data_IF_223598668417
#
_entry.id   IF_223598668417
#
_cell.length_a   1.000
_cell.length_b   1.000
_cell.length_c   1.000
_cell.angle_alpha   90.00
_cell.angle_beta   90.00
_cell.angle_gamma   90.00
#
_symmetry.space_group_name_H-M   'P 1'
#
loop_
_entity.id
_entity.type
_entity.pdbx_description
1 polymer ?
#
# COMPACT_ATOMS: atom_id res chain seq x y z
N UNK A 1 -33.25 16.68 -55.01
CA UNK A 1 -32.97 17.58 -53.89
C UNK A 1 -33.79 17.63 -52.59
N UNK A 2 -33.58 16.37 -51.93
CA UNK A 2 -34.72 15.79 -50.98
C UNK A 2 -33.94 15.26 -49.84
N UNK A 3 -32.55 14.36 -50.39
CA UNK A 3 -32.02 13.57 -49.37
C UNK A 3 -30.99 14.53 -48.64
N UNK A 4 -30.42 15.37 -49.13
CA UNK A 4 -29.51 16.11 -48.55
C UNK A 4 -30.42 16.49 -46.73
N UNK A 5 -31.13 17.01 -46.64
CA UNK A 5 -31.79 17.64 -45.61
C UNK A 5 -31.81 16.35 -44.29
N UNK A 6 -32.09 15.16 -44.45
CA UNK A 6 -32.65 14.22 -43.69
C UNK A 6 -30.66 13.90 -43.06
N UNK A 7 -29.63 13.45 -44.02
CA UNK A 7 -28.38 13.28 -43.88
C UNK A 7 -28.04 14.63 -42.39
N UNK A 8 -28.44 15.55 -43.45
CA UNK A 8 -28.09 17.01 -42.12
C UNK A 8 -28.62 16.86 -40.97
N UNK A 9 -29.90 16.48 -40.93
CA UNK A 9 -30.07 16.30 -39.43
C UNK A 9 -29.63 15.37 -38.64
N UNK A 10 -29.12 14.32 -39.36
CA UNK A 10 -28.68 12.86 -38.40
C UNK A 10 -27.15 13.46 -38.27
N UNK A 11 -26.41 13.87 -39.20
CA UNK A 11 -25.02 14.85 -38.78
C UNK A 11 -25.26 15.58 -37.47
N UNK A 12 -26.47 16.63 -36.97
CA UNK A 12 -26.55 17.27 -36.13
C UNK A 12 -26.79 16.87 -34.50
N UNK A 13 -27.58 15.58 -34.75
CA UNK A 13 -28.32 14.25 -34.06
C UNK A 13 -26.63 13.82 -33.07
N UNK A 14 -26.15 13.40 -34.16
CA UNK A 14 -24.67 12.48 -33.72
C UNK A 14 -23.73 13.83 -33.34
N UNK A 15 -23.38 15.06 -33.36
CA UNK A 15 -22.68 15.84 -32.71
C UNK A 15 -23.37 16.54 -31.63
N UNK A 16 -24.45 16.32 -31.06
CA UNK A 16 -24.99 16.55 -29.88
C UNK A 16 -24.71 15.46 -28.81
N UNK A 17 -24.96 14.05 -29.51
CA UNK A 17 -24.60 12.85 -28.63
C UNK A 17 -22.80 13.01 -28.38
N UNK A 18 -21.75 13.48 -28.88
CA UNK A 18 -20.40 13.75 -28.95
C UNK A 18 -20.59 14.47 -28.02
N UNK A 19 -21.12 15.67 -27.98
CA UNK A 19 -21.04 16.86 -26.85
C UNK A 19 -21.64 16.09 -25.27
N UNK A 20 -22.67 16.01 -25.78
CA UNK A 20 -22.83 15.16 -23.97
C UNK A 20 -21.52 13.75 -23.73
N UNK A 21 -21.50 13.19 -24.28
CA UNK A 21 -20.76 11.85 -24.11
C UNK A 21 -19.15 12.72 -23.58
N UNK A 22 -18.73 13.97 -24.43
CA UNK A 22 -17.78 14.34 -24.21
C UNK A 22 -17.87 15.07 -22.56
N UNK A 23 -19.04 16.25 -22.51
CA UNK A 23 -19.21 16.43 -21.08
C UNK A 23 -19.48 15.97 -19.89
N UNK A 24 -20.03 14.68 -20.26
CA UNK A 24 -19.76 13.76 -19.35
C UNK A 24 -18.60 12.86 -18.84
N UNK A 25 -17.64 12.63 -19.62
CA UNK A 25 -16.47 12.03 -19.42
C UNK A 25 -15.28 13.47 -18.91
N UNK A 26 -16.04 14.55 -19.47
CA UNK A 26 -14.59 15.75 -18.63
C UNK A 26 -15.16 15.90 -17.06
N UNK A 27 -16.66 15.52 -16.93
CA UNK A 27 -17.32 15.80 -15.55
C UNK A 27 -16.45 15.12 -14.89
N UNK A 28 -16.62 13.70 -15.53
CA UNK A 28 -16.21 12.02 -14.87
C UNK A 28 -14.58 12.28 -14.45
N UNK A 29 -13.89 12.74 -15.22
CA UNK A 29 -12.21 12.76 -14.95
C UNK A 29 -12.10 13.84 -14.22
N UNK A 30 -12.54 15.30 -14.26
CA UNK A 30 -12.49 16.21 -13.14
C UNK A 30 -13.25 15.88 -11.49
N UNK A 31 -13.89 14.96 -11.68
CA UNK A 31 -14.53 14.51 -10.45
C UNK A 31 -13.43 13.42 -9.64
N UNK A 32 -13.15 12.68 -10.83
CA UNK A 32 -11.80 11.58 -10.38
C UNK A 32 -10.48 11.91 -9.46
N UNK A 33 -10.42 13.53 -10.39
CA UNK A 33 -9.09 14.11 -9.92
C UNK A 33 -9.33 14.89 -8.59
N UNK A 34 -10.49 15.69 -8.77
CA UNK A 34 -11.02 16.26 -7.50
C UNK A 34 -11.18 14.96 -5.99
N UNK A 35 -11.13 14.10 -6.44
CA UNK A 35 -11.42 13.31 -5.40
C UNK A 35 -10.24 12.61 -5.19
N UNK A 36 -9.17 12.23 -5.58
CA UNK A 36 -8.13 11.96 -5.28
C UNK A 36 -7.41 13.35 -4.45
N UNK A 37 -7.81 14.24 -4.99
CA UNK A 37 -7.43 15.48 -4.19
C UNK A 37 -7.66 15.85 -3.03
N UNK A 38 -9.00 15.59 -2.73
CA UNK A 38 -10.01 15.53 -1.75
C UNK A 38 -9.11 14.29 -0.37
N UNK A 39 -8.71 13.04 -1.24
CA UNK A 39 -8.55 11.69 -0.40
C UNK A 39 -6.83 12.55 -0.04
N UNK A 40 -6.18 12.90 -0.70
CA UNK A 40 -4.95 13.33 -0.64
C UNK A 40 -4.84 14.70 0.66
N UNK A 41 -5.52 15.55 0.59
CA UNK A 41 -6.00 16.62 1.34
C UNK A 41 -6.79 16.03 3.11
N UNK A 42 -6.92 15.06 3.02
CA UNK A 42 -7.56 14.34 4.27
C UNK A 42 -6.87 13.71 4.23
N UNK A 43 -5.54 13.13 3.99
CA UNK A 43 -4.25 12.44 4.85
C UNK A 43 -3.53 13.46 5.16
N UNK A 44 -3.79 14.86 4.40
CA UNK A 44 -2.77 16.02 4.91
C UNK A 44 -3.12 16.27 6.07
N UNK A 45 -4.70 16.37 5.87
CA UNK A 45 -5.38 17.54 7.31
C UNK A 45 -5.57 16.23 8.48
N UNK A 46 -5.38 15.20 8.56
CA UNK A 46 -5.13 13.78 9.51
C UNK A 46 -3.52 14.20 9.91
N UNK A 47 -2.90 13.92 9.18
CA UNK A 47 -1.73 14.37 9.30
C UNK A 47 -1.37 15.62 10.23
N UNK A 48 -1.92 16.89 9.85
CA UNK A 48 -1.95 17.86 10.31
C UNK A 48 -2.85 18.02 11.58
N UNK A 49 -3.78 17.40 12.07
CA UNK A 49 -4.43 17.04 13.23
C UNK A 49 -3.60 16.75 14.17
N UNK A 50 -2.52 16.16 13.94
CA UNK A 50 -1.55 15.73 15.77
C UNK A 50 -0.38 16.44 15.72
N UNK A 51 -0.09 16.81 14.61
CA UNK A 51 1.23 17.95 15.30
C UNK A 51 2.04 16.82 16.16
N UNK A 52 1.99 15.60 16.57
CA UNK A 52 2.65 14.75 17.77
C UNK A 52 3.02 13.34 16.75
N UNK A 53 3.93 13.46 16.96
CA UNK A 53 4.52 12.17 16.52
C UNK A 53 5.12 10.89 17.89
N UNK A 54 5.11 9.87 16.85
CA UNK A 54 5.51 8.91 18.10
C UNK A 54 6.57 8.20 17.64
N UNK A 55 7.70 7.59 18.12
CA UNK A 55 8.83 6.69 18.26
C UNK A 55 8.58 5.19 17.80
N UNK A 56 8.93 5.10 16.13
CA UNK A 56 8.39 3.36 16.43
C UNK A 56 9.68 2.72 15.64
N UNK A 57 10.00 1.13 16.59
CA UNK A 57 11.62 1.06 15.89
C UNK A 57 11.40 -0.25 14.72
N UNK A 58 12.03 0.53 14.16
CA UNK A 58 12.12 -0.44 12.48
C UNK A 58 12.85 -1.43 12.57
N UNK A 59 12.89 -2.55 12.09
CA UNK A 59 14.14 -3.90 11.84
C UNK A 59 14.68 -3.64 10.30
N UNK A 60 15.80 -3.55 10.01
CA UNK A 60 16.58 -3.80 8.83
C UNK A 60 17.72 -4.76 8.42
N UNK A 61 17.45 -5.47 7.45
CA UNK A 61 18.28 -6.54 7.10
C UNK A 61 19.70 -5.29 7.24
N UNK A 62 20.94 -5.93 7.68
CA UNK A 62 22.21 -5.40 7.28
C UNK A 62 22.68 -5.85 5.93
N UNK A 63 23.77 -5.13 5.84
CA UNK A 63 24.57 -5.29 4.28
C UNK A 63 24.73 -6.80 3.74
N UNK A 64 24.67 -7.56 4.55
CA UNK A 64 25.11 -8.98 4.42
C UNK A 64 24.35 -9.98 4.51
N UNK A 65 23.38 -9.55 4.72
CA UNK A 65 21.93 -10.12 4.82
C UNK A 65 22.06 -11.78 6.24
N UNK A 66 22.35 -10.94 7.39
CA UNK A 66 22.78 -12.07 8.62
C UNK A 66 22.19 -11.96 9.34
N UNK A 67 21.65 -10.62 9.91
CA UNK A 67 21.63 -9.92 11.16
C UNK A 67 20.29 -8.86 10.50
N UNK A 68 19.01 -8.69 11.32
CA UNK A 68 18.65 -7.41 11.20
C UNK A 68 19.01 -6.12 12.68
N UNK A 69 19.59 -5.29 11.95
CA UNK A 69 19.62 -3.67 12.64
C UNK A 69 18.17 -3.09 13.03
N UNK A 70 18.23 -1.99 14.35
CA UNK A 70 17.04 -1.63 14.74
C UNK A 70 17.81 -0.08 14.92
N UNK A 71 16.29 0.46 14.19
CA UNK A 71 16.33 1.68 14.40
C UNK A 71 15.14 2.73 14.87
N UNK A 72 14.57 3.71 15.75
CA UNK A 72 13.98 4.12 15.63
C UNK A 72 13.81 5.38 14.79
N UNK A 73 12.65 5.41 14.50
CA UNK A 73 12.47 6.52 13.44
C UNK A 73 10.25 7.26 14.09
N UNK A 74 10.46 8.48 13.85
CA UNK A 74 9.21 8.92 14.22
C UNK A 74 8.12 8.98 13.22
N UNK A 75 7.26 8.13 13.39
CA UNK A 75 6.29 8.75 12.84
C UNK A 75 4.78 9.40 13.07
N UNK A 76 3.94 9.76 12.26
CA UNK A 76 2.88 10.51 13.26
C UNK A 76 2.05 9.60 13.65
N UNK A 77 1.56 10.14 15.17
CA UNK A 77 1.14 9.55 15.65
C UNK A 77 -1.06 9.03 14.98
N UNK A 78 -1.41 7.71 15.26
CA UNK A 78 -2.24 7.20 13.93
C UNK A 78 -3.23 6.69 14.92
N UNK A 79 -4.63 7.30 15.06
CA UNK A 79 -5.44 7.29 16.31
C UNK A 79 -6.44 5.32 15.78
N UNK A 80 -6.16 5.36 14.69
CA UNK A 80 -6.76 3.78 13.97
C UNK A 80 -5.54 2.93 14.19
N UNK A 81 -5.58 1.65 15.04
CA UNK A 81 -4.55 0.87 15.09
C UNK A 81 -4.20 0.12 13.48
N UNK A 82 -5.28 -0.19 12.52
CA UNK A 82 -5.11 -0.16 11.34
C UNK A 82 -4.25 0.56 10.75
N UNK A 83 -4.44 1.53 10.07
CA UNK A 83 -3.58 2.89 9.81
C UNK A 83 -2.33 2.94 10.24
N UNK A 84 -1.79 2.70 11.46
CA UNK A 84 -0.39 2.67 12.08
C UNK A 84 0.23 1.46 11.62
N UNK A 85 -0.29 0.11 11.20
CA UNK A 85 0.23 -0.50 10.43
C UNK A 85 0.48 -0.64 9.15
N UNK A 86 -0.49 0.06 8.54
CA UNK A 86 -0.71 -0.10 7.35
C UNK A 86 0.74 0.83 7.49
N UNK A 87 0.80 2.35 8.10
CA UNK A 87 1.77 3.27 7.57
C UNK A 87 3.40 2.53 7.99
N UNK A 88 3.36 1.68 9.05
CA UNK A 88 4.31 0.97 9.81
C UNK A 88 5.20 -0.54 8.44
N UNK A 89 3.99 -0.93 7.34
CA UNK A 89 4.08 -1.50 6.86
C UNK A 89 4.81 -1.13 5.21
N UNK A 90 4.20 -0.18 4.82
CA UNK A 90 4.68 0.70 3.78
C UNK A 90 6.12 1.36 3.94
N UNK A 91 6.49 1.92 5.21
CA UNK A 91 7.93 2.41 5.97
C UNK A 91 8.84 1.41 5.67
N UNK A 92 8.55 -0.16 5.97
CA UNK A 92 9.52 -1.50 6.09
C UNK A 92 9.68 -2.32 4.64
N UNK A 93 8.62 -1.89 3.83
CA UNK A 93 8.96 -1.63 2.41
C UNK A 93 9.75 -1.00 1.76
N UNK A 94 9.61 0.27 1.87
CA UNK A 94 10.76 1.53 1.78
C UNK A 94 12.33 0.67 1.76
N UNK A 95 12.03 0.32 2.97
CA UNK A 95 13.34 -0.32 3.53
C UNK A 95 14.17 -1.41 3.16
N UNK A 96 13.15 -2.32 2.87
CA UNK A 96 13.61 -3.35 1.98
C UNK A 96 14.12 -2.58 0.83
N UNK A 97 13.23 -2.02 0.04
CA UNK A 97 14.33 -1.04 -1.24
C UNK A 97 15.57 -0.64 -1.33
N UNK A 98 15.96 -0.38 0.05
CA UNK A 98 16.94 0.72 0.36
C UNK A 98 18.00 -0.65 0.41
N UNK A 99 17.37 -1.82 1.25
CA UNK A 99 18.49 -2.35 1.17
C UNK A 99 18.30 -3.59 -0.28
N UNK A 100 17.99 -3.32 -1.10
CA UNK A 100 18.30 -4.06 -2.25
C UNK A 100 17.68 -5.57 -1.76
N UNK A 101 16.47 -5.26 -1.25
CA UNK A 101 16.00 -6.79 -1.28
C UNK A 101 14.58 -6.77 -2.31
N UNK A 102 14.18 -5.31 -2.63
CA UNK A 102 12.68 -4.92 -3.21
C UNK A 102 13.09 -4.41 -4.85
N UNK A 103 12.89 -4.04 -5.68
CA UNK A 103 13.24 -3.48 -6.77
C UNK A 103 12.31 -2.31 -7.07
N UNK A 104 11.33 -2.42 -6.45
CA UNK A 104 9.89 -1.32 -6.06
C UNK A 104 10.27 -0.51 -5.38
N UNK A 105 10.51 0.63 -5.00
CA UNK A 105 10.56 1.54 -4.06
C UNK A 105 9.31 2.25 -3.27
N UNK A 106 8.20 1.97 -4.08
CA UNK A 106 6.96 2.79 -2.98
C UNK A 106 5.83 1.74 -3.66
N UNK A 107 5.85 0.35 -2.59
CA UNK A 107 4.33 -0.39 -2.42
C UNK A 107 3.29 0.12 -1.55
N UNK A 108 2.71 0.17 -1.90
CA UNK A 108 1.27 0.44 -1.53
C UNK A 108 0.56 -0.79 -0.98
N UNK A 109 0.56 -0.74 0.68
CA UNK A 109 -0.66 -1.38 1.06
C UNK A 109 -2.05 -1.64 0.64
N UNK A 110 -2.69 -2.26 0.15
CA UNK A 110 -3.87 -2.59 -0.58
C UNK A 110 -4.83 -2.19 0.55
N UNK A 111 -4.63 -3.49 1.86
CA UNK A 111 -5.59 -3.32 2.95
C UNK A 111 -4.81 -4.43 3.78
N UNK A 112 -5.47 -3.69 5.35
CA UNK A 112 -5.15 -4.23 6.31
C UNK A 112 -6.06 -4.81 7.49
N UNK A 113 -6.05 -6.36 7.83
CA UNK A 113 -6.80 -6.68 8.13
C UNK A 113 -6.65 -6.93 9.75
N UNK A 114 -7.50 -6.98 10.51
CA UNK A 114 -7.07 -7.46 12.16
C UNK A 114 -7.50 -8.70 12.64
N UNK A 115 -7.69 -9.80 13.40
CA UNK A 115 -8.16 -10.53 13.71
C UNK A 115 -7.39 -11.45 14.84
N UNK A 116 -7.67 -10.88 15.88
CA UNK A 116 -7.11 -11.36 17.62
C UNK A 116 -5.89 -10.47 17.29
N UNK A 117 -5.01 -11.38 17.36
CA UNK A 117 -3.23 -11.11 17.52
C UNK A 117 -2.37 -10.94 16.52
N UNK A 118 -3.81 -11.42 15.03
CA UNK A 118 -3.23 -11.78 13.55
C UNK A 118 -3.13 -10.58 13.03
N UNK A 119 -2.28 -9.81 12.03
CA UNK A 119 -2.58 -9.06 11.04
C UNK A 119 -2.25 -9.51 9.85
N UNK A 120 -2.91 -9.42 8.97
CA UNK A 120 -3.14 -9.52 7.60
C UNK A 120 -3.07 -8.50 6.79
N UNK A 121 -1.81 -8.31 5.89
CA UNK A 121 -1.50 -7.36 5.09
C UNK A 121 -1.23 -7.61 3.97
N UNK A 122 -2.36 -7.30 2.68
CA UNK A 122 -2.70 -7.47 1.68
C UNK A 122 -2.13 -6.10 0.70
N UNK A 123 -0.75 -6.93 -0.29
CA UNK A 123 -0.24 -6.21 -0.96
C UNK A 123 -0.35 -5.93 -2.35
N UNK A 124 0.30 -5.36 -3.34
CA UNK A 124 0.66 -5.56 -4.51
C UNK A 124 1.40 -6.48 -5.32
N UNK A 125 1.68 -7.32 -6.68
CA UNK A 125 2.30 -8.06 -6.74
C UNK A 125 3.66 -7.93 -6.68
N UNK A 126 4.18 -6.34 -6.83
CA UNK A 126 5.77 -6.07 -6.84
C UNK A 126 6.49 -6.64 -5.96
N UNK A 127 5.78 -7.24 -4.58
CA UNK A 127 6.17 -8.09 -3.28
C UNK A 127 6.91 -9.25 -3.87
N UNK A 128 7.06 -9.67 -4.87
CA UNK A 128 7.27 -10.94 -5.58
C UNK A 128 8.43 -11.59 -5.19
N UNK A 129 9.54 -10.62 -5.71
CA UNK A 129 10.52 -11.31 -4.56
C UNK A 129 10.92 -12.13 -3.57
N UNK A 130 10.28 -11.47 -2.74
CA UNK A 130 9.76 -11.91 -1.05
C UNK A 130 9.27 -13.75 -0.42
N UNK A 131 8.68 -14.46 -2.17
CA UNK A 131 8.18 -14.99 -2.50
C UNK A 131 9.00 -16.51 -1.99
N UNK A 132 10.26 -16.18 -2.77
CA UNK A 132 11.20 -17.28 -2.69
C UNK A 132 11.78 -17.30 -1.11
N UNK A 133 11.97 -19.05 -1.04
CA UNK A 133 12.90 -19.13 0.47
C UNK A 133 13.90 -18.98 0.64
N UNK A 134 14.59 -17.94 0.39
CA UNK A 134 16.23 -17.67 0.15
C UNK A 134 16.49 -17.10 1.78
N UNK A 135 17.48 -17.42 2.17
CA UNK A 135 17.99 -16.04 3.66
C UNK A 135 17.36 -15.03 3.74
N UNK A 136 18.10 -14.14 2.56
CA UNK A 136 17.83 -13.05 1.88
C UNK A 136 16.34 -12.18 1.98
N UNK A 137 15.34 -12.97 1.66
CA UNK A 137 13.68 -12.72 1.40
C UNK A 137 13.61 -13.38 2.97
N UNK A 138 14.03 -14.14 3.59
CA UNK A 138 13.36 -14.36 4.80
C UNK A 138 13.70 -13.33 5.91
N UNK A 139 14.83 -12.56 5.83
CA UNK A 139 15.29 -11.77 6.37
C UNK A 139 14.41 -10.53 6.13
N UNK A 140 13.97 -10.28 5.34
CA UNK A 140 13.33 -9.68 4.59
C UNK A 140 11.79 -9.19 5.23
N UNK A 141 11.47 -10.20 5.04
CA UNK A 141 10.20 -10.61 6.06
C UNK A 141 10.00 -10.66 7.41
N UNK A 142 11.10 -10.98 7.50
CA UNK A 142 11.25 -10.86 9.60
C UNK A 142 11.26 -9.42 9.57
N UNK A 143 11.89 -8.59 8.64
CA UNK A 143 11.77 -7.13 9.18
C UNK A 143 10.47 -6.58 9.02
N UNK A 144 9.68 -6.58 8.38
CA UNK A 144 8.40 -6.40 8.34
C UNK A 144 7.47 -6.68 9.21
N UNK A 145 7.39 -7.41 9.76
CA UNK A 145 7.12 -8.74 11.07
C UNK A 145 7.41 -8.06 12.05
N UNK A 146 8.55 -7.70 12.19
CA UNK A 146 9.42 -7.47 13.67
C UNK A 146 8.59 -6.11 13.88
N UNK A 147 8.73 -5.20 12.92
CA UNK A 147 8.26 -3.79 12.95
C UNK A 147 7.07 -3.65 13.20
N UNK A 148 6.11 -4.53 12.75
CA UNK A 148 4.40 -4.33 12.99
C UNK A 148 4.22 -4.87 14.19
N UNK A 149 4.84 -5.86 14.98
CA UNK A 149 4.64 -6.58 15.85
C UNK A 149 5.25 -5.68 17.17
N UNK A 150 5.96 -4.17 17.06
CA UNK A 150 5.95 -3.65 17.90
C UNK A 150 4.67 -2.44 18.04
N UNK A 151 3.74 -3.25 17.27
CA UNK A 151 2.51 -1.91 17.48
C UNK A 151 1.90 -2.98 18.92
N UNK A 152 1.98 -2.83 20.06
CA UNK A 152 0.76 -3.28 21.33
C UNK A 152 -0.36 -4.08 20.83
N UNK A 153 -0.32 -5.55 21.26
CA UNK A 153 -1.59 -6.48 21.03
C UNK A 153 -1.31 -6.77 19.57
N UNK A 154 -0.22 -7.11 18.77
CA UNK A 154 -0.25 -7.46 17.78
C UNK A 154 1.50 -8.52 17.58
N UNK A 155 0.76 -9.75 17.58
CA UNK A 155 2.34 -10.92 18.07
C UNK A 155 2.02 -11.34 16.42
N UNK A 156 1.30 -11.48 15.28
CA UNK A 156 1.43 -12.47 14.28
C UNK A 156 1.24 -11.66 12.81
N UNK A 157 2.01 -11.75 12.22
CA UNK A 157 1.61 -11.11 10.73
C UNK A 157 1.80 -12.00 9.55
N UNK A 158 0.56 -11.85 8.73
CA UNK A 158 0.32 -12.70 7.22
C UNK A 158 0.38 -11.59 6.35
N UNK A 159 1.52 -12.24 5.41
CA UNK A 159 1.66 -11.25 3.93
C UNK A 159 0.41 -11.95 2.81
N UNK A 160 -0.52 -11.44 2.52
CA UNK A 160 -1.38 -11.27 1.18
C UNK A 160 -0.88 -10.77 -0.30
N UNK A 161 -1.25 -11.87 -1.33
CA UNK A 161 -0.67 -10.43 -2.49
C UNK A 161 -2.63 -10.73 -3.16
N UNK A 162 -3.21 -9.42 -3.90
CA UNK A 162 -4.46 -9.51 -3.76
C UNK A 162 -5.42 -9.87 -3.01
N UNK A 163 -5.41 -10.24 -2.09
CA UNK A 163 -6.16 -10.61 -1.23
C UNK A 163 -6.07 -12.07 -1.21
N UNK A 164 -5.20 -12.94 -1.95
CA UNK A 164 -4.96 -14.24 -2.30
C UNK A 164 -3.80 -15.09 -1.23
N UNK A 165 -4.15 -15.85 -0.54
CA UNK A 165 -2.97 -16.80 -0.31
C UNK A 165 -2.14 -16.76 -1.45
N UNK A 166 -0.85 -17.10 -0.74
CA UNK A 166 0.71 -17.17 -2.03
C UNK A 166 1.46 -18.43 -1.36
N UNK A 167 2.07 -19.12 -2.29
CA UNK A 167 2.95 -20.37 -1.94
C UNK A 167 4.19 -19.63 -1.76
N UNK A 168 4.99 -20.42 -0.82
CA UNK A 168 6.36 -20.14 -0.71
C UNK A 168 6.41 -19.55 0.77
N UNK A 169 7.57 -18.91 1.28
CA UNK A 169 7.18 -17.62 2.20
C UNK A 169 6.06 -16.99 2.78
N UNK A 170 5.42 -16.93 1.54
CA UNK A 170 3.76 -16.24 1.69
C UNK A 170 2.78 -17.22 2.40
N UNK A 171 2.90 -18.51 2.49
CA UNK A 171 2.05 -19.32 2.88
C UNK A 171 1.71 -19.56 4.55
N UNK A 172 2.77 -19.06 4.87
CA UNK A 172 2.80 -18.72 6.20
C UNK A 172 2.17 -17.52 7.06
N UNK A 173 2.15 -17.81 8.67
CA UNK A 173 1.51 -16.75 9.53
C UNK A 173 3.55 -16.61 10.30
N UNK A 174 3.87 -15.35 10.10
CA UNK A 174 5.14 -15.12 10.74
C UNK A 174 4.56 -14.53 12.39
N UNK A 175 5.77 -14.72 13.41
CA UNK A 175 6.05 -14.23 14.42
C UNK A 175 7.03 -13.59 14.38
N UNK A 176 7.26 -12.68 15.46
CA UNK A 176 8.94 -11.67 15.80
C UNK A 176 9.68 -12.87 16.52
N UNK A 177 10.89 -12.50 15.48
CA UNK A 177 12.11 -13.62 15.63
C UNK A 177 13.30 -12.39 15.23
N UNK A 178 14.42 -12.40 16.49
CA UNK A 178 15.37 -11.87 16.37
C UNK A 178 16.82 -12.86 16.30
N UNK A 179 16.49 -13.95 16.06
CA UNK A 179 17.57 -14.87 16.13
C UNK A 179 17.96 -15.52 14.84
N UNK A 180 19.06 -14.85 14.11
CA UNK A 180 19.53 -15.00 12.63
C UNK A 180 21.04 -15.20 12.44
#
# INVERSE_FOLDING_TARGET
>A
MVENKKTLVVLIIIWIIVALAGGTYYKLKNSTKVINQVELVKKARKLLETGKFESVKFYYPNGNFTELKTKDEDIPVYYKKRDKIEKIAERSFENLYLAKILTTPQIDVKNVYIAGDTVYIDCEPEIGALKEPTKKNILGIYSIVNSITEVPGINKVKILVDEKEQSGNFSRIYTRNMNF
#
